data_IF_970972341028
#
_entry.id   IF_970972341028
#
_cell.length_a   1.000
_cell.length_b   1.000
_cell.length_c   1.000
_cell.angle_alpha   90.00
_cell.angle_beta   90.00
_cell.angle_gamma   90.00
#
_symmetry.space_group_name_H-M   'P 1'
#
loop_
_entity.id
_entity.type
_entity.pdbx_description
1 polymer ?
#
# COMPACT_ATOMS: atom_id res chain seq x y z
N UNK A 1 -8.97 26.85 -1.64
CA UNK A 1 -8.93 26.92 -0.69
C UNK A 1 -7.30 26.61 0.09
N UNK A 2 -6.89 25.30 -0.29
CA UNK A 2 -5.49 24.74 0.51
C UNK A 2 -4.07 25.43 -0.66
N UNK A 3 -4.44 25.42 -1.76
CA UNK A 3 -3.56 26.31 -2.43
C UNK A 3 -2.97 27.85 -1.57
N UNK A 4 -3.57 28.46 -1.63
CA UNK A 4 -4.15 29.54 -0.79
C UNK A 4 -3.50 29.52 0.66
N UNK A 5 -4.17 28.21 1.68
CA UNK A 5 -2.68 28.28 2.79
C UNK A 5 -1.79 27.98 2.47
N UNK A 6 -1.24 27.09 1.31
CA UNK A 6 0.15 26.69 0.73
C UNK A 6 0.52 28.27 0.61
N UNK A 7 0.18 28.96 0.11
CA UNK A 7 1.14 30.33 -0.40
C UNK A 7 1.26 31.07 0.69
N UNK A 8 0.24 31.12 1.46
CA UNK A 8 0.47 32.12 3.13
C UNK A 8 1.76 31.21 3.68
N UNK A 9 1.55 30.23 4.11
CA UNK A 9 3.00 29.27 4.68
C UNK A 9 3.79 29.85 3.80
N UNK A 10 4.35 30.01 2.54
CA UNK A 10 5.54 30.23 1.68
C UNK A 10 6.14 31.13 1.67
N UNK A 11 5.23 32.59 1.93
CA UNK A 11 5.47 33.36 1.89
C UNK A 11 7.01 34.16 2.67
N UNK A 12 7.28 33.68 3.60
CA UNK A 12 7.91 34.06 4.46
C UNK A 12 9.26 33.06 4.46
N UNK A 13 9.47 32.30 3.18
CA UNK A 13 10.35 31.15 2.80
C UNK A 13 11.18 30.45 4.23
N UNK A 14 10.36 29.62 4.61
CA UNK A 14 10.41 28.65 5.57
C UNK A 14 11.23 27.39 5.64
N UNK A 15 12.23 26.93 6.13
CA UNK A 15 13.42 25.95 5.85
C UNK A 15 12.56 25.06 6.04
N UNK A 16 11.23 24.61 6.72
CA UNK A 16 10.79 23.29 7.19
C UNK A 16 8.79 23.89 7.04
N UNK A 17 7.87 22.92 6.25
CA UNK A 17 6.99 23.31 6.55
C UNK A 17 6.03 21.93 7.25
N UNK A 18 4.91 21.82 7.49
CA UNK A 18 4.25 20.69 8.07
C UNK A 18 2.93 20.95 7.26
N UNK A 19 2.73 19.94 6.69
CA UNK A 19 1.34 19.89 6.06
C UNK A 19 0.50 18.66 6.64
N UNK A 20 -0.82 18.96 6.92
CA UNK A 20 -1.63 17.98 7.74
C UNK A 20 -2.79 17.56 6.85
N UNK A 21 -2.77 16.47 6.07
CA UNK A 21 -4.02 15.87 4.81
C UNK A 21 -3.53 17.26 4.20
N UNK A 22 -3.16 17.76 3.07
CA UNK A 22 -3.45 18.78 2.81
C UNK A 22 -4.00 18.95 1.06
N UNK A 23 -4.14 17.52 1.01
CA UNK A 23 -5.00 17.36 -0.47
C UNK A 23 -6.59 16.46 0.24
N UNK A 24 -6.72 16.95 1.54
CA UNK A 24 -7.97 16.06 2.07
C UNK A 24 -9.06 16.69 0.92
N UNK A 25 -9.97 16.08 0.33
CA UNK A 25 -11.42 16.88 -0.48
C UNK A 25 -10.83 17.14 -1.84
N UNK A 26 -9.84 17.23 -2.26
CA UNK A 26 -9.54 17.80 -3.48
C UNK A 26 -9.49 16.85 -4.37
N UNK A 27 -9.79 17.13 -6.06
CA UNK A 27 -9.96 16.41 -7.12
C UNK A 27 -8.45 15.70 -7.43
N UNK A 28 -8.70 14.85 -8.35
CA UNK A 28 -7.37 14.19 -8.14
C UNK A 28 -6.48 15.11 -9.19
N UNK A 29 -6.67 15.82 -10.27
CA UNK A 29 -5.80 16.36 -11.13
C UNK A 29 -5.28 17.91 -10.30
N UNK A 30 -5.78 18.32 -9.24
CA UNK A 30 -5.49 19.81 -8.67
C UNK A 30 -4.89 19.12 -7.43
N UNK A 31 -4.93 17.75 -7.31
CA UNK A 31 -4.13 16.79 -6.07
C UNK A 31 -2.46 16.84 -6.35
N UNK A 32 -2.31 16.29 -7.83
CA UNK A 32 -1.51 16.34 -8.96
C UNK A 32 -0.40 17.49 -8.57
N UNK A 33 -1.07 18.74 -8.94
CA UNK A 33 -0.65 19.86 -9.12
C UNK A 33 -0.04 20.53 -7.58
N UNK A 34 -0.75 20.07 -6.34
CA UNK A 34 -0.51 20.63 -5.65
C UNK A 34 0.91 19.78 -5.15
N UNK A 35 1.35 18.30 -5.31
CA UNK A 35 2.09 18.00 -4.91
C UNK A 35 3.57 18.26 -5.93
N UNK A 36 3.02 18.66 -6.99
CA UNK A 36 4.14 18.90 -8.35
C UNK A 36 4.95 20.44 -7.46
N UNK A 37 4.23 21.44 -6.82
CA UNK A 37 4.10 22.48 -6.25
C UNK A 37 5.19 22.09 -4.76
N UNK A 38 5.16 21.16 -3.71
CA UNK A 38 5.81 20.99 -3.23
C UNK A 38 6.74 19.96 -3.35
N UNK A 39 7.00 19.29 -4.53
CA UNK A 39 8.44 19.14 -5.21
C UNK A 39 9.21 20.17 -5.37
N UNK A 40 8.62 21.13 -6.05
CA UNK A 40 9.23 22.57 -6.71
C UNK A 40 9.67 22.90 -5.61
N UNK A 41 9.24 23.05 -4.41
CA UNK A 41 9.73 23.89 -3.08
C UNK A 41 11.32 22.60 -2.16
N UNK A 42 10.68 21.80 -2.20
CA UNK A 42 11.95 20.65 -1.80
C UNK A 42 13.05 20.79 -2.43
N UNK A 43 13.14 20.77 -4.49
CA UNK A 43 14.38 21.08 -4.46
C UNK A 43 14.35 22.18 -4.52
N UNK A 44 13.91 23.42 -4.16
CA UNK A 44 15.02 24.60 -3.39
C UNK A 44 15.59 24.32 -1.89
N UNK A 45 15.34 23.16 -1.19
CA UNK A 45 15.62 23.13 0.18
C UNK A 45 14.74 23.05 0.99
N UNK A 46 13.49 23.00 0.78
CA UNK A 46 12.55 23.08 2.03
C UNK A 46 12.53 22.08 2.19
N UNK A 47 12.14 21.43 3.64
CA UNK A 47 12.10 20.28 4.24
C UNK A 47 10.46 20.51 4.42
N UNK A 48 9.99 19.12 4.20
CA UNK A 48 8.01 19.19 4.12
C UNK A 48 7.94 17.90 4.86
N UNK A 49 7.41 17.93 5.90
CA UNK A 49 7.06 16.78 6.38
C UNK A 49 4.96 17.07 6.29
N UNK A 50 4.71 15.73 5.47
CA UNK A 50 3.24 15.78 5.31
C UNK A 50 2.33 14.57 5.66
N UNK A 51 1.70 14.24 5.99
CA UNK A 51 0.42 13.40 6.67
C UNK A 51 -0.65 13.49 5.67
N UNK A 52 -1.17 11.92 5.12
CA UNK A 52 -1.99 11.54 4.15
C UNK A 52 -2.40 10.27 4.61
N UNK A 53 -3.83 9.87 3.95
CA UNK A 53 -3.96 8.55 3.97
C UNK A 53 -4.00 7.96 2.51
N UNK A 54 -3.83 8.66 1.57
CA UNK A 54 -3.83 8.38 0.24
C UNK A 54 -2.67 7.88 0.28
N UNK A 55 -2.28 6.72 -0.49
CA UNK A 55 -0.92 5.89 -0.30
C UNK A 55 -0.54 6.12 -1.68
N UNK A 56 -0.98 6.35 -3.06
CA UNK A 56 -1.19 7.35 -3.53
C UNK A 56 -0.02 8.63 -3.74
N UNK A 57 -0.34 9.42 -3.38
CA UNK A 57 0.38 10.46 -2.26
C UNK A 57 2.03 10.08 -1.66
N UNK A 58 2.18 9.09 -0.97
CA UNK A 58 2.84 8.49 -0.04
C UNK A 58 4.16 8.89 -1.44
N UNK A 59 3.66 7.86 -2.62
CA UNK A 59 4.54 7.35 -3.67
C UNK A 59 6.03 8.37 -3.66
N UNK A 60 5.19 9.80 -3.55
CA UNK A 60 5.53 11.15 -4.25
C UNK A 60 6.70 11.68 -3.21
N UNK A 61 6.30 10.70 -1.61
CA UNK A 61 7.73 10.59 -0.70
C UNK A 61 9.43 10.51 -0.81
N UNK A 62 10.12 11.36 -0.63
CA UNK A 62 11.46 10.30 -0.38
C UNK A 62 11.57 9.77 0.73
N UNK A 63 10.90 9.63 1.80
CA UNK A 63 10.91 8.97 2.98
C UNK A 63 9.29 8.40 3.70
N UNK A 64 8.97 7.48 3.76
CA UNK A 64 7.64 7.30 4.24
C UNK A 64 7.62 6.73 5.90
N UNK A 65 7.02 7.30 7.27
CA UNK A 65 6.56 6.67 8.11
C UNK A 65 4.97 5.88 8.04
N UNK A 66 5.24 4.98 8.13
CA UNK A 66 3.86 3.85 8.35
C UNK A 66 3.04 4.16 9.66
N UNK A 67 2.19 4.46 10.56
CA UNK A 67 1.92 4.44 11.20
C UNK A 67 0.21 3.54 11.60
N UNK A 68 0.32 2.83 12.62
CA UNK A 68 -0.87 2.37 12.98
C UNK A 68 -0.89 1.70 14.31
N UNK A 69 -2.27 2.46 14.75
CA UNK A 69 -2.30 2.49 16.53
C UNK A 69 -1.34 2.84 17.30
N UNK A 70 -1.15 4.30 16.62
CA UNK A 70 -0.40 5.17 17.60
C UNK A 70 1.21 5.16 17.05
N UNK A 71 1.41 3.81 17.06
CA UNK A 71 3.01 3.85 16.48
C UNK A 71 3.35 3.41 15.30
N UNK A 72 4.90 3.72 15.17
CA UNK A 72 5.43 3.67 13.48
C UNK A 72 5.94 2.21 13.59
N UNK A 73 5.10 1.90 12.32
CA UNK A 73 5.44 0.06 12.56
C UNK A 73 6.39 -0.06 10.92
N UNK A 74 6.80 0.97 10.20
CA UNK A 74 7.92 1.46 9.10
C UNK A 74 8.10 2.48 8.66
N UNK A 75 9.73 2.65 8.47
CA UNK A 75 10.11 3.91 8.30
C UNK A 75 11.46 3.86 7.05
N UNK A 76 10.82 3.97 5.82
CA UNK A 76 12.18 3.95 4.71
C UNK A 76 11.31 4.64 3.56
N UNK A 77 12.22 4.59 2.44
CA UNK A 77 11.51 4.92 1.05
C UNK A 77 10.64 4.29 0.38
N UNK A 78 10.41 4.65 -0.63
CA UNK A 78 8.84 4.00 -1.36
C UNK A 78 9.11 2.64 -1.89
N UNK A 79 10.25 2.56 -2.37
CA UNK A 79 11.12 1.44 -3.29
C UNK A 79 11.35 -0.01 -2.08
N UNK A 80 11.93 0.76 -0.92
CA UNK A 80 12.82 -0.22 -0.25
C UNK A 80 11.37 -1.03 1.10
N UNK A 81 10.64 0.20 0.80
CA UNK A 81 9.31 -0.98 1.82
C UNK A 81 8.71 -1.36 1.23
N UNK A 82 8.82 -1.46 -0.24
CA UNK A 82 7.91 -2.47 -1.31
C UNK A 82 8.75 -3.80 -1.80
N UNK A 83 10.13 -3.40 -1.46
CA UNK A 83 10.94 -4.98 -1.95
C UNK A 83 11.11 -5.27 -0.55
N UNK A 84 10.65 -5.07 0.36
CA UNK A 84 10.72 -5.88 1.93
C UNK A 84 9.89 -6.18 2.12
N UNK A 85 8.58 -6.41 1.36
CA UNK A 85 7.71 -6.75 1.88
C UNK A 85 7.84 -8.35 1.46
N UNK A 86 7.28 -9.06 2.85
CA UNK A 86 7.60 -10.91 2.43
C UNK A 86 6.50 -11.25 1.63
N UNK A 87 7.02 -12.37 1.24
CA UNK A 87 6.16 -13.25 0.12
C UNK A 87 6.53 -12.99 -0.89
N UNK A 88 5.31 -13.34 -2.03
CA UNK A 88 5.31 -13.10 -3.53
C UNK A 88 3.50 -12.77 -3.71
N UNK A 89 3.80 -11.53 -4.42
CA UNK A 89 2.16 -10.99 -4.35
C UNK A 89 2.21 -11.42 -6.13
N UNK A 90 1.08 -11.87 -6.35
CA UNK A 90 0.68 -12.31 -8.08
C UNK A 90 -1.22 -11.40 -8.20
N UNK A 91 -1.13 -10.90 -9.04
CA UNK A 91 -2.48 -10.74 -9.32
C UNK A 91 -3.10 -11.84 -10.32
N UNK A 92 -4.13 -12.16 -9.68
CA UNK A 92 -5.03 -13.36 -10.38
C UNK A 92 -5.96 -12.83 -11.10
N UNK A 93 -6.43 -13.41 -12.77
CA UNK A 93 -7.53 -13.04 -13.37
C UNK A 93 -8.12 -14.16 -13.15
N UNK A 94 -9.72 -14.55 -13.14
CA UNK A 94 -10.42 -15.40 -12.71
C UNK A 94 -11.92 -15.75 -13.16
N UNK A 95 -12.98 -16.50 -13.79
CA UNK A 95 -13.81 -16.26 -14.36
C UNK A 95 -15.13 -16.34 -12.89
N UNK A 96 -14.03 -16.47 -11.48
CA UNK A 96 -15.35 -16.47 -10.22
C UNK A 96 -14.39 -15.85 -9.09
N UNK A 97 -14.10 -14.37 -9.67
CA UNK A 97 -12.72 -13.57 -8.26
C UNK A 97 -13.30 -14.45 -6.72
N UNK A 98 -14.98 -13.95 -6.54
CA UNK A 98 -15.09 -13.77 -5.21
C UNK A 98 -15.40 -15.45 -4.58
N UNK A 99 -15.51 -16.68 -5.47
CA UNK A 99 -15.47 -17.82 -4.90
C UNK A 99 -14.12 -18.00 -4.56
N UNK A 100 -13.35 -17.91 -5.63
CA UNK A 100 -11.40 -18.27 -5.64
C UNK A 100 -10.93 -17.37 -4.30
N UNK A 101 -11.52 -16.34 -3.91
CA UNK A 101 -10.88 -15.42 -2.45
C UNK A 101 -11.40 -16.05 -1.08
N UNK A 102 -12.86 -17.01 -1.41
CA UNK A 102 -13.11 -17.75 -0.53
C UNK A 102 -12.25 -18.85 -0.01
N UNK A 103 -12.16 -19.69 -1.47
CA UNK A 103 -11.07 -20.54 -1.24
C UNK A 103 -10.04 -20.44 -0.88
N UNK A 104 -8.70 -19.54 -0.97
CA UNK A 104 -7.84 -19.16 -1.00
C UNK A 104 -7.93 -18.59 0.37
N UNK A 105 -8.80 -17.80 0.94
CA UNK A 105 -8.39 -17.71 2.26
C UNK A 105 -8.46 -18.59 3.55
N UNK A 106 -9.07 -20.38 2.98
CA UNK A 106 -8.91 -21.43 3.98
C UNK A 106 -7.41 -22.09 3.86
N UNK A 107 -6.66 -21.53 3.06
CA UNK A 107 -5.32 -21.83 2.55
C UNK A 107 -3.79 -21.84 3.53
N UNK A 108 -3.57 -23.21 4.20
CA UNK A 108 -2.46 -22.46 4.77
C UNK A 108 -0.92 -21.85 3.95
N UNK A 109 -0.97 -21.74 2.96
CA UNK A 109 0.20 -21.16 1.75
C UNK A 109 -0.09 -20.19 1.47
N UNK A 110 -1.40 -19.59 2.00
CA UNK A 110 -1.91 -18.59 1.42
C UNK A 110 -2.08 -17.67 2.66
N UNK A 111 -0.75 -16.10 2.44
CA UNK A 111 -0.65 -15.35 3.95
C UNK A 111 -1.64 -14.78 3.63
N UNK A 112 -2.42 -13.69 2.21
CA UNK A 112 -3.35 -13.33 2.39
C UNK A 112 -3.91 -13.06 0.78
N UNK A 113 -5.34 -12.75 0.49
CA UNK A 113 -5.90 -12.67 -0.79
C UNK A 113 -7.04 -11.71 -0.48
N UNK A 114 -7.16 -11.07 -1.23
CA UNK A 114 -7.81 -9.55 -1.43
C UNK A 114 -8.39 -9.27 -2.51
N UNK A 115 -9.32 -8.96 -3.18
CA UNK A 115 -10.10 -8.46 -3.80
C UNK A 115 -9.56 -7.12 -4.64
N UNK A 116 -8.97 -6.77 -5.66
CA UNK A 116 -8.30 -5.65 -6.55
C UNK A 116 -9.19 -5.32 -7.47
N UNK A 117 -10.00 -4.41 -7.35
CA UNK A 117 -10.88 -3.93 -8.53
C UNK A 117 -11.56 -5.48 -9.05
N UNK A 118 -11.85 -6.31 -10.41
CA UNK A 118 -12.05 -7.33 -11.44
C UNK A 118 -10.65 -8.30 -10.76
N UNK A 119 -9.61 -8.20 -10.27
CA UNK A 119 -8.85 -9.11 -9.96
C UNK A 119 -8.87 -9.38 -8.71
N UNK A 120 -7.52 -10.67 -8.14
CA UNK A 120 -7.84 -10.64 -6.78
C UNK A 120 -5.88 -10.64 -6.64
N UNK A 121 -5.70 -9.90 -5.94
CA UNK A 121 -4.01 -10.03 -5.36
C UNK A 121 -4.02 -10.98 -4.53
N UNK A 122 -2.99 -12.03 -4.46
CA UNK A 122 -2.48 -13.38 -3.93
C UNK A 122 -1.08 -13.29 -3.30
N UNK A 123 -0.85 -13.07 -2.15
CA UNK A 123 -0.07 -13.24 -1.29
C UNK A 123 0.24 -14.61 -0.92
N UNK A 124 1.31 -15.29 -1.33
CA UNK A 124 2.10 -16.22 -1.33
C UNK A 124 3.24 -16.92 -0.41
N UNK A 125 3.43 -17.46 0.60
CA UNK A 125 4.83 -17.17 1.04
C UNK A 125 5.92 -17.74 0.63
N UNK A 126 5.48 -18.83 -0.47
CA UNK A 126 6.57 -19.39 -1.68
C UNK A 126 6.37 -19.20 -2.89
N UNK A 127 7.37 -18.70 -3.66
CA UNK A 127 7.14 -19.03 -5.02
C UNK A 127 6.61 -20.49 -5.85
N UNK A 128 6.69 -21.41 -5.21
CA UNK A 128 6.36 -22.62 -5.60
C UNK A 128 5.21 -23.12 -5.20
N UNK A 129 4.34 -22.57 -4.02
CA UNK A 129 2.88 -22.58 -4.11
C UNK A 129 2.08 -22.39 -5.06
N UNK A 130 2.69 -21.59 -6.02
CA UNK A 130 1.86 -21.14 -7.24
C UNK A 130 1.23 -22.00 -7.82
N UNK A 131 1.84 -23.01 -8.13
CA UNK A 131 1.29 -24.23 -9.24
C UNK A 131 0.08 -25.19 -8.06
N UNK A 132 0.00 -25.32 -6.72
CA UNK A 132 -0.58 -25.78 -5.86
C UNK A 132 -1.61 -25.19 -6.32
N UNK A 133 -1.96 -23.60 -6.16
CA UNK A 133 -3.39 -22.65 -6.13
C UNK A 133 -3.67 -22.89 -7.38
N UNK A 134 -2.89 -22.92 -8.66
CA UNK A 134 -3.32 -23.03 -9.55
C UNK A 134 -4.56 -24.24 -9.97
N UNK A 135 -4.05 -25.36 -9.75
CA UNK A 135 -4.26 -27.01 -9.33
C UNK A 135 -5.76 -26.80 -8.65
N UNK A 136 -5.78 -26.33 -7.03
CA UNK A 136 -6.76 -26.35 -6.50
C UNK A 136 -8.03 -25.47 -7.03
N UNK A 137 -8.15 -24.19 -7.56
CA UNK A 137 -8.61 -23.59 -8.37
C UNK A 137 -9.28 -24.37 -9.29
N UNK A 138 -8.49 -24.83 -10.16
CA UNK A 138 -8.73 -26.02 -11.11
C UNK A 138 -10.03 -27.12 -10.68
N UNK A 139 -9.58 -27.53 -9.28
CA UNK A 139 -10.10 -28.70 -9.12
C UNK A 139 -11.84 -28.19 -8.49
N UNK A 140 -12.23 -26.89 -8.13
CA UNK A 140 -13.23 -26.31 -7.78
C UNK A 140 -13.60 -25.27 -8.68
N UNK A 141 -13.17 -25.93 -10.34
CA UNK A 141 -14.13 -25.40 -11.35
C UNK A 141 -14.13 -23.66 -11.65
N UNK A 142 -12.99 -23.15 -11.06
CA UNK A 142 -12.46 -21.68 -11.54
C UNK A 142 -10.97 -21.68 -12.36
N UNK A 143 -11.40 -20.93 -13.56
CA UNK A 143 -10.96 -20.62 -14.67
C UNK A 143 -9.83 -19.88 -14.49
N UNK A 144 -8.67 -19.82 -14.12
CA UNK A 144 -7.81 -18.94 -13.91
C UNK A 144 -6.86 -18.56 -15.96
N UNK A 145 -7.79 -16.95 -15.86
CA UNK A 145 -7.69 -16.87 -16.88
C UNK A 145 -5.88 -15.97 -17.64
N UNK A 146 -5.25 -15.30 -16.15
CA UNK A 146 -3.58 -15.07 -15.85
C UNK A 146 -3.67 -15.12 -14.80
N UNK A 147 -1.89 -15.71 -14.14
CA UNK A 147 -1.79 -15.72 -13.14
C UNK A 147 -0.14 -14.60 -13.49
N UNK A 148 -0.07 -13.26 -12.74
CA UNK A 148 1.27 -12.98 -13.04
C UNK A 148 1.83 -12.04 -11.78
N UNK A 149 3.34 -12.21 -11.27
CA UNK A 149 3.58 -11.88 -10.49
C UNK A 149 3.86 -10.45 -10.88
N UNK A 150 3.43 -9.50 -9.45
CA UNK A 150 3.23 -8.07 -9.48
C UNK A 150 4.53 -7.51 -8.15
N UNK A 151 4.30 -5.98 -8.80
CA UNK A 151 5.35 -5.42 -7.63
C UNK A 151 4.40 -5.02 -6.31
N UNK A 152 4.57 -5.11 -5.28
CA UNK A 152 3.48 -4.65 -4.35
C UNK A 152 3.54 -3.16 -4.37
N UNK A 153 2.27 -2.53 -3.91
CA UNK A 153 1.78 -1.37 -3.71
C UNK A 153 2.13 -0.53 -2.58
N UNK A 154 2.27 0.53 -2.13
CA UNK A 154 2.40 0.96 -0.65
C UNK A 154 1.17 0.56 0.43
N UNK A 155 -0.04 0.38 -0.42
CA UNK A 155 -0.98 -0.18 0.25
C UNK A 155 -1.05 -1.54 0.68
N UNK A 156 -0.45 -2.64 -0.71
CA UNK A 156 -0.31 -3.73 -0.16
C UNK A 156 0.56 -4.63 0.79
N UNK A 157 1.68 -3.41 0.67
CA UNK A 157 2.49 -3.09 2.03
C UNK A 157 2.12 -2.87 3.28
N UNK A 158 1.09 -1.86 3.62
CA UNK A 158 0.43 -1.47 4.45
C UNK A 158 -0.34 -2.47 5.47
N UNK A 159 -1.45 -3.02 4.38
CA UNK A 159 -1.84 -4.23 4.62
C UNK A 159 -1.08 -5.33 5.26
N UNK A 160 -0.44 -5.75 4.65
CA UNK A 160 0.99 -6.61 5.41
C UNK A 160 1.78 -6.39 6.69
N UNK A 161 2.28 -5.36 6.38
CA UNK A 161 2.82 -4.71 8.07
C UNK A 161 1.30 -5.30 8.93
N UNK A 162 0.12 -4.17 8.75
CA UNK A 162 -0.86 -4.38 9.53
C UNK A 162 -1.10 -5.69 10.24
N UNK A 163 -1.54 -6.57 9.73
CA UNK A 163 -1.19 -8.16 9.66
C UNK A 163 -0.32 -8.80 10.51
N UNK A 164 0.81 -8.29 10.20
CA UNK A 164 1.92 -8.82 11.03
C UNK A 164 2.20 -8.29 12.58
N UNK A 165 1.33 -6.85 12.61
CA UNK A 165 1.40 -6.34 14.09
C UNK A 165 -0.43 -7.23 14.75
N UNK A 166 -0.99 -7.29 14.35
CA UNK A 166 -1.97 -7.78 14.75
C UNK A 166 -1.96 -9.26 15.56
N UNK A 167 -1.04 -10.14 14.34
CA UNK A 167 -1.21 -11.12 14.94
C UNK A 167 0.45 -11.48 15.92
N UNK A 168 1.53 -10.52 16.26
CA UNK A 168 2.29 -10.59 16.89
C UNK A 168 0.95 -9.39 18.83
N UNK A 169 0.50 -9.40 18.60
CA UNK A 169 -0.29 -8.53 19.63
C UNK A 169 -1.14 -9.81 19.89
N UNK A 170 -1.70 -10.30 19.27
CA UNK A 170 -2.63 -12.01 19.99
C UNK A 170 -1.78 -12.79 20.73
N UNK A 171 -0.34 -13.10 20.19
CA UNK A 171 0.22 -14.08 21.02
C UNK A 171 0.98 -13.19 21.95
N UNK A 172 1.46 -11.66 21.92
CA UNK A 172 1.30 -11.20 23.28
C UNK A 172 0.78 -11.44 24.44
N UNK A 173 -0.61 -11.22 23.94
CA UNK A 173 -1.81 -11.48 25.17
C UNK A 173 -2.29 -12.96 25.59
N UNK A 174 -1.85 -13.73 25.11
CA UNK A 174 -1.70 -15.54 25.25
C UNK A 174 -0.60 -15.89 26.29
N UNK A 175 0.67 -15.26 26.39
CA UNK A 175 1.87 -15.44 27.32
C UNK A 175 1.40 -14.60 28.98
#
# INVERSE_FOLDING_TARGET
RQRLALACAIVHEPPMLFLDEPTAGVDPVSRREFWEMIYTMAGKGVSVLATTHYMDEAEFCNVIGMMYRSRLIALNDPDTLKNNMRGYLYEVDCNAPGKAEHILKSLAEVEDVAAHGVLLHLLLSNENEKELILKILSENQIQVHRIERVLPSLEDVFVSLVDQENRQQVRTDIE
#
